data_IF_796249963159
#
_entry.id   IF_796249963159
#
_cell.length_a   1.000
_cell.length_b   1.000
_cell.length_c   1.000
_cell.angle_alpha   90.00
_cell.angle_beta   90.00
_cell.angle_gamma   90.00
#
_symmetry.space_group_name_H-M   'P 1'
#
loop_
_entity.id
_entity.type
_entity.pdbx_description
1 polymer ?
#
# COMPACT_ATOMS: atom_id res chain seq x y z
N UNK A 1 14.26 21.44 18.30
CA UNK A 1 15.21 19.79 18.05
C UNK A 1 15.46 19.82 16.21
N UNK A 2 16.09 19.76 15.57
CA UNK A 2 15.85 19.54 14.36
C UNK A 2 17.21 18.18 13.80
N UNK A 3 16.70 17.71 12.80
CA UNK A 3 17.45 16.68 12.22
C UNK A 3 18.14 16.87 10.95
N UNK A 4 19.13 17.16 10.76
CA UNK A 4 19.84 17.26 8.90
C UNK A 4 20.62 15.56 8.96
N UNK A 5 20.71 15.33 7.23
CA UNK A 5 20.58 14.49 6.56
C UNK A 5 21.94 14.63 5.12
N UNK A 6 22.84 13.64 5.23
CA UNK A 6 23.20 14.04 4.30
C UNK A 6 22.55 13.29 2.99
N UNK A 7 23.91 13.10 1.54
CA UNK A 7 23.15 12.53 0.30
C UNK A 7 23.96 10.78 0.90
N UNK A 8 24.55 10.64 1.97
CA UNK A 8 24.72 9.03 2.28
C UNK A 8 23.97 8.33 2.94
N UNK A 9 23.29 9.08 3.50
CA UNK A 9 22.37 8.86 4.94
C UNK A 9 22.71 8.57 6.28
N UNK A 10 23.62 9.45 6.32
CA UNK A 10 24.41 9.82 7.75
C UNK A 10 23.14 10.88 8.46
N UNK A 11 22.94 10.69 9.28
CA UNK A 11 22.39 12.15 9.62
C UNK A 11 22.34 12.61 11.25
N UNK A 12 22.59 13.91 11.64
CA UNK A 12 23.51 14.66 12.87
C UNK A 12 21.97 14.94 13.17
N UNK A 13 21.36 15.16 14.49
CA UNK A 13 20.49 15.92 15.30
C UNK A 13 21.29 17.10 16.42
N UNK A 14 19.89 18.06 16.64
CA UNK A 14 20.55 19.62 17.51
C UNK A 14 20.93 19.14 18.74
N UNK A 15 20.55 17.93 19.31
CA UNK A 15 20.79 17.54 20.82
C UNK A 15 20.51 16.18 21.00
N UNK A 16 20.45 15.56 22.29
CA UNK A 16 20.74 14.34 22.48
C UNK A 16 19.64 13.28 22.16
N UNK A 17 19.54 12.14 21.51
CA UNK A 17 18.46 11.52 21.19
C UNK A 17 18.43 10.32 22.04
N UNK A 18 17.18 9.85 22.59
CA UNK A 18 17.36 8.65 23.12
C UNK A 18 17.48 7.23 22.37
N UNK A 19 18.05 6.45 22.75
CA UNK A 19 18.70 4.65 22.09
C UNK A 19 17.16 4.64 21.09
N UNK A 20 16.08 4.70 21.73
CA UNK A 20 14.58 4.32 20.89
C UNK A 20 14.53 5.04 19.60
N UNK A 21 15.09 6.39 19.87
CA UNK A 21 14.72 7.68 18.85
C UNK A 21 15.58 7.77 17.67
N UNK A 22 16.98 7.21 18.30
CA UNK A 22 17.87 6.56 17.24
C UNK A 22 17.99 5.15 16.30
N UNK A 23 17.33 4.60 16.88
CA UNK A 23 16.74 3.20 16.43
C UNK A 23 15.71 3.14 15.12
N UNK A 24 14.88 4.60 15.45
CA UNK A 24 13.70 5.31 14.64
C UNK A 24 14.29 5.72 13.35
N UNK A 25 15.35 6.63 13.87
CA UNK A 25 15.47 7.35 12.66
C UNK A 25 16.49 6.30 11.86
N UNK A 26 17.54 5.24 12.68
CA UNK A 26 18.53 4.55 11.13
C UNK A 26 17.03 3.56 10.68
N UNK A 27 16.22 3.10 11.12
CA UNK A 27 15.60 2.24 10.43
C UNK A 27 14.82 3.36 9.41
N UNK A 28 13.69 3.97 9.73
CA UNK A 28 12.95 4.97 8.93
C UNK A 28 13.52 5.80 7.78
N UNK A 29 14.55 6.59 8.55
CA UNK A 29 14.98 7.74 7.60
C UNK A 29 15.82 7.49 6.26
N UNK A 30 16.14 6.07 6.01
CA UNK A 30 16.49 5.65 4.67
C UNK A 30 15.19 5.69 3.71
N UNK A 31 14.22 5.32 3.86
CA UNK A 31 13.12 4.86 3.23
C UNK A 31 12.31 6.50 2.98
N UNK A 32 13.10 7.49 3.70
CA UNK A 32 12.25 9.33 3.17
C UNK A 32 13.33 9.74 2.11
N UNK A 33 14.68 9.35 1.91
CA UNK A 33 15.78 9.49 0.88
C UNK A 33 15.61 9.37 0.00
N UNK A 34 15.11 8.50 -0.36
CA UNK A 34 14.21 7.74 -1.88
C UNK A 34 12.91 7.77 -2.28
N UNK A 35 12.74 8.88 -3.40
CA UNK A 35 11.64 9.32 -3.42
C UNK A 35 10.67 8.34 -4.70
N UNK A 36 11.48 7.41 -5.02
CA UNK A 36 10.79 6.73 -5.81
C UNK A 36 10.82 5.01 -4.96
N UNK A 37 10.45 5.09 -3.65
CA UNK A 37 10.24 3.70 -2.99
C UNK A 37 8.96 3.21 -3.10
N UNK A 38 8.73 1.86 -3.46
CA UNK A 38 7.58 1.12 -3.40
C UNK A 38 7.71 0.27 -2.19
N UNK A 39 7.10 -0.42 -0.98
CA UNK A 39 6.67 -1.24 0.12
C UNK A 39 6.23 -2.14 0.10
N UNK A 40 6.67 -3.49 -0.30
CA UNK A 40 5.65 -4.38 0.05
C UNK A 40 5.31 -5.09 1.41
N UNK A 41 4.27 -4.59 1.80
CA UNK A 41 3.55 -5.09 3.36
C UNK A 41 2.79 -6.59 3.02
N UNK A 42 3.49 -7.74 3.61
CA UNK A 42 3.26 -8.85 3.77
C UNK A 42 2.71 -9.32 4.94
N UNK A 43 1.60 -9.87 5.44
CA UNK A 43 1.25 -10.88 6.63
C UNK A 43 1.17 -12.29 5.87
N UNK A 44 1.69 -13.16 6.52
CA UNK A 44 1.88 -14.87 6.29
C UNK A 44 2.27 -15.10 7.63
N UNK A 45 1.50 -16.63 7.55
CA UNK A 45 1.95 -17.77 8.74
C UNK A 45 3.32 -18.05 8.27
N UNK A 46 3.98 -18.66 9.57
CA UNK A 46 5.41 -18.86 9.43
C UNK A 46 5.58 -20.49 7.64
N UNK A 47 4.41 -20.67 7.62
CA UNK A 47 4.43 -21.67 6.19
C UNK A 47 4.02 -20.91 5.43
N UNK A 48 4.23 -19.68 5.23
CA UNK A 48 4.12 -19.24 4.09
C UNK A 48 2.65 -18.76 3.62
N UNK A 49 1.47 -18.87 4.18
CA UNK A 49 0.13 -18.54 3.74
C UNK A 49 -0.84 -17.27 4.00
N UNK A 50 -0.69 -16.23 2.81
CA UNK A 50 -1.35 -15.10 3.54
C UNK A 50 -3.21 -14.83 3.79
N UNK A 51 -3.45 -16.50 3.72
CA UNK A 51 -5.05 -16.33 4.17
C UNK A 51 -4.54 -17.82 4.55
N UNK A 52 -6.43 -18.05 5.31
CA UNK A 52 -6.79 -19.61 5.61
C UNK A 52 -7.66 -19.57 4.24
N UNK A 53 -7.63 -21.50 4.45
CA UNK A 53 -8.73 -21.76 2.92
C UNK A 53 -10.43 -21.08 3.12
N UNK A 54 -10.29 -20.62 4.38
CA UNK A 54 -11.62 -19.96 4.32
C UNK A 54 -11.76 -18.83 4.46
N UNK A 55 -10.64 -17.69 4.12
CA UNK A 55 -10.61 -16.37 3.71
C UNK A 55 -10.46 -16.04 5.38
N UNK A 56 -10.34 -16.59 6.45
CA UNK A 56 -10.35 -15.48 7.32
C UNK A 56 -8.42 -15.49 7.80
N UNK A 57 -8.27 -13.71 7.92
CA UNK A 57 -6.83 -13.40 8.22
C UNK A 57 -6.66 -12.76 9.74
N UNK A 58 -7.45 -12.55 9.93
CA UNK A 58 -7.69 -12.25 11.67
C UNK A 58 -7.05 -12.46 12.43
N UNK A 59 -6.05 -11.65 13.00
CA UNK A 59 -4.95 -11.81 14.28
C UNK A 59 -4.14 -13.03 14.17
N UNK A 60 -3.17 -12.44 13.16
CA UNK A 60 -2.15 -13.44 12.83
C UNK A 60 -0.89 -12.39 13.42
N UNK A 61 -1.28 -10.92 14.00
CA UNK A 61 -0.01 -9.91 14.03
C UNK A 61 -0.65 -9.61 15.17
N UNK A 62 0.66 -9.24 16.03
CA UNK A 62 0.36 -8.16 17.35
C UNK A 62 0.62 -6.78 17.65
N UNK A 63 0.73 -5.96 18.47
CA UNK A 63 0.39 -4.46 18.30
C UNK A 63 1.50 -3.88 18.31
N UNK A 64 2.67 -4.57 18.13
CA UNK A 64 4.11 -3.97 17.36
C UNK A 64 4.06 -4.01 16.05
N UNK A 65 3.06 -4.81 15.17
CA UNK A 65 3.05 -4.59 14.06
C UNK A 65 2.18 -3.78 13.47
N UNK A 66 1.18 -3.74 14.09
CA UNK A 66 0.35 -3.13 14.11
C UNK A 66 0.84 -1.30 14.00
N UNK A 67 1.43 -0.90 15.46
CA UNK A 67 2.51 0.24 15.35
C UNK A 67 3.19 0.37 14.17
N UNK A 68 4.07 -0.54 13.34
CA UNK A 68 4.67 -0.27 12.84
C UNK A 68 4.14 -0.09 11.29
N UNK A 69 2.95 -0.61 11.03
CA UNK A 69 2.57 -0.37 9.85
C UNK A 69 2.01 1.10 9.99
N UNK A 70 0.95 1.65 10.61
CA UNK A 70 1.14 2.54 11.21
C UNK A 70 2.07 3.94 11.20
N UNK A 71 3.49 3.22 11.62
CA UNK A 71 4.35 4.27 11.18
C UNK A 71 4.71 4.34 9.69
N UNK A 72 5.01 3.50 9.00
CA UNK A 72 5.26 3.16 7.34
C UNK A 72 4.17 4.12 6.39
N UNK A 73 2.76 3.99 7.34
CA UNK A 73 1.92 4.40 6.42
C UNK A 73 1.39 6.16 6.30
N UNK A 74 2.46 6.71 7.72
CA UNK A 74 2.82 7.92 7.99
C UNK A 74 3.71 8.62 7.16
N UNK A 75 4.59 7.51 6.60
CA UNK A 75 5.65 8.12 5.92
C UNK A 75 6.22 7.78 4.63
N UNK A 76 4.83 7.52 3.69
CA UNK A 76 4.80 7.37 2.33
C UNK A 76 3.77 8.38 1.71
N UNK A 77 3.15 8.83 0.80
CA UNK A 77 2.51 9.21 -0.44
C UNK A 77 0.97 8.67 -0.31
N UNK A 78 1.25 7.36 -1.00
CA UNK A 78 0.16 6.55 -0.84
C UNK A 78 0.42 5.04 -0.69
N UNK A 79 -1.12 4.41 -0.22
CA UNK A 79 -0.86 2.99 0.30
C UNK A 79 -2.27 2.38 -1.01
N UNK A 80 -1.31 1.30 -1.52
CA UNK A 80 -2.24 0.69 -3.23
C UNK A 80 -2.77 -0.52 -2.35
N UNK A 81 -4.05 -0.80 -2.67
CA UNK A 81 -4.82 -1.97 -2.05
C UNK A 81 -5.21 -2.67 -3.63
N UNK A 82 -5.92 -4.14 -3.53
CA UNK A 82 -6.61 -4.24 -4.77
C UNK A 82 -8.05 -4.32 -3.98
N UNK A 83 -9.48 -4.27 -5.11
CA UNK A 83 -10.48 -4.63 -4.53
C UNK A 83 -11.08 -5.69 -4.07
N UNK A 84 -10.49 -6.77 -3.98
CA UNK A 84 -10.44 -8.10 -3.28
C UNK A 84 -10.00 -8.25 -2.01
N UNK A 85 -9.32 -6.99 -1.53
CA UNK A 85 -8.80 -6.50 -0.15
C UNK A 85 -9.86 -5.59 0.77
N UNK A 86 -10.25 -4.63 -0.17
CA UNK A 86 -11.76 -3.99 0.25
C UNK A 86 -12.88 -4.18 0.64
N UNK A 87 -13.19 -5.28 -0.61
CA UNK A 87 -14.55 -6.34 -0.49
C UNK A 87 -14.32 -7.49 0.65
N UNK A 88 -12.83 -7.87 1.29
CA UNK A 88 -12.50 -8.53 2.21
C UNK A 88 -12.58 -8.43 3.89
N UNK A 89 -11.97 -7.23 3.94
CA UNK A 89 -10.79 -6.57 5.05
C UNK A 89 -11.85 -5.34 5.29
N UNK A 90 -12.62 -4.35 4.79
CA UNK A 90 -13.50 -2.97 4.76
C UNK A 90 -12.30 -2.36 5.30
N UNK A 91 -10.88 -2.02 5.09
CA UNK A 91 -9.84 -1.38 5.72
C UNK A 91 -10.49 0.29 5.46
N UNK A 92 -9.66 0.94 6.56
CA UNK A 92 -9.60 2.16 6.46
C UNK A 92 -8.41 3.10 5.95
N UNK A 93 -7.11 2.68 6.04
CA UNK A 93 -5.90 2.31 5.34
C UNK A 93 -5.62 4.10 5.62
N UNK A 94 -6.10 4.05 7.07
CA UNK A 94 -5.18 5.79 7.79
C UNK A 94 -4.30 5.77 8.99
N UNK A 95 -3.61 6.33 9.29
CA UNK A 95 -2.69 6.42 10.34
C UNK A 95 -3.55 6.90 11.66
N UNK A 96 -3.36 5.99 12.62
CA UNK A 96 -4.24 5.88 13.65
C UNK A 96 -3.69 5.99 14.88
N UNK A 97 -2.27 5.22 15.15
CA UNK A 97 -1.46 4.67 15.99
C UNK A 97 -0.19 5.26 16.30
N UNK A 98 -0.07 6.15 15.51
CA UNK A 98 1.32 7.22 15.73
C UNK A 98 0.63 8.51 15.14
N UNK A 99 1.47 9.51 15.02
CA UNK A 99 1.17 10.74 14.38
C UNK A 99 1.68 10.32 13.33
N UNK A 100 1.43 11.38 11.98
CA UNK A 100 1.75 11.64 10.63
C UNK A 100 0.23 11.96 10.56
N UNK A 101 0.69 12.08 8.77
CA UNK A 101 -0.07 12.45 7.99
C UNK A 101 -0.90 11.13 7.05
N UNK A 102 -2.08 11.55 6.89
CA UNK A 102 -2.93 10.28 6.02
C UNK A 102 -2.75 10.10 5.04
N UNK A 103 -1.71 8.86 3.77
CA UNK A 103 -1.45 8.62 2.73
C UNK A 103 -2.51 8.99 1.74
N UNK A 104 -2.50 9.46 0.42
CA UNK A 104 -3.59 9.13 -0.39
C UNK A 104 -3.48 7.72 -0.15
N UNK A 105 -5.23 7.09 -0.27
CA UNK A 105 -6.21 5.78 -0.50
C UNK A 105 -5.69 5.54 -2.42
N UNK A 106 -4.66 4.24 -2.50
CA UNK A 106 -5.49 4.11 -3.76
C UNK A 106 -6.21 2.56 -3.99
N UNK A 107 -6.98 2.49 -4.60
CA UNK A 107 -7.79 1.18 -4.44
C UNK A 107 -7.63 0.57 -6.29
N UNK A 108 -7.27 -0.49 -6.31
CA UNK A 108 -6.93 -0.62 -7.84
C UNK A 108 -8.58 -1.50 -8.00
N UNK A 109 -9.53 -1.30 -8.57
CA UNK A 109 -11.20 -2.03 -8.94
C UNK A 109 -11.24 -2.11 -10.13
N UNK A 110 -10.29 -3.22 -11.33
CA UNK A 110 -10.71 -2.60 -12.72
C UNK A 110 -12.11 -2.43 -13.40
N UNK A 111 -12.47 -3.32 -12.58
CA UNK A 111 -14.10 -3.68 -12.79
C UNK A 111 -15.31 -2.56 -12.01
N UNK A 112 -15.02 -2.15 -11.30
CA UNK A 112 -15.76 -1.30 -10.78
C UNK A 112 -17.23 -1.98 -9.76
N UNK A 113 -16.25 -3.36 -8.88
CA UNK A 113 -17.26 -4.34 -8.31
C UNK A 113 -17.44 -3.85 -6.66
N UNK A 114 -16.84 -2.92 -6.42
CA UNK A 114 -17.05 -2.15 -4.99
C UNK A 114 -18.16 -1.09 -4.83
N UNK A 115 -18.95 -1.32 -3.81
CA UNK A 115 -19.61 -0.87 -3.39
C UNK A 115 -18.86 0.50 -2.42
N UNK A 116 -19.80 2.20 -2.69
CA UNK A 116 -19.50 2.95 -1.70
C UNK A 116 -19.16 3.17 -0.64
N UNK A 117 -20.35 1.56 -0.33
CA UNK A 117 -20.47 1.56 1.69
C UNK A 117 -18.77 1.74 2.31
N UNK A 118 -18.08 0.95 1.23
CA UNK A 118 -16.78 0.74 2.26
C UNK A 118 -16.32 1.95 2.98
N UNK A 119 -15.74 1.46 3.82
CA UNK A 119 -15.28 2.64 4.78
C UNK A 119 -13.56 3.79 3.92
N UNK A 120 -13.17 2.97 2.60
CA UNK A 120 -11.97 3.68 2.25
C UNK A 120 -13.01 4.79 1.46
N UNK A 121 -13.76 4.71 1.33
CA UNK A 121 -15.02 5.30 0.23
C UNK A 121 -15.64 6.85 1.25
N UNK A 122 -16.42 6.10 2.43
CA UNK A 122 -17.15 6.61 3.56
C UNK A 122 -16.34 8.11 4.44
N UNK A 123 -15.33 7.46 4.70
CA UNK A 123 -15.42 8.17 6.12
C UNK A 123 -14.51 9.84 5.77
N UNK A 124 -14.21 9.63 4.73
CA UNK A 124 -13.70 11.33 4.35
C UNK A 124 -11.92 11.55 5.01
N UNK A 125 -11.50 10.54 5.79
CA UNK A 125 -10.33 10.91 6.49
C UNK A 125 -8.94 10.76 5.89
N UNK A 126 -9.08 10.81 4.15
CA UNK A 126 -7.90 10.78 3.47
C UNK A 126 -8.68 10.88 2.21
N UNK A 127 -7.97 11.27 1.08
CA UNK A 127 -7.74 11.66 -0.72
C UNK A 127 -8.52 9.68 -0.71
N UNK A 128 -9.05 9.65 -1.55
CA UNK A 128 -9.02 8.14 -2.25
C UNK A 128 -9.33 8.23 -3.63
N UNK A 129 -8.19 7.36 -4.60
CA UNK A 129 -8.12 7.58 -6.00
C UNK A 129 -8.57 6.20 -6.37
N UNK A 130 -9.19 6.13 -7.17
CA UNK A 130 -9.92 4.50 -7.51
C UNK A 130 -9.25 4.09 -8.96
N UNK A 131 -8.56 3.08 -9.20
CA UNK A 131 -7.86 3.17 -10.96
C UNK A 131 -9.05 1.87 -11.28
N UNK A 132 -10.06 2.44 -12.70
CA UNK A 132 -10.53 1.39 -13.32
C UNK A 132 -10.23 1.41 -14.64
N UNK A 133 -10.68 0.07 -15.65
CA UNK A 133 -10.16 -0.04 -16.63
C UNK A 133 -11.62 0.97 -17.70
N UNK A 134 -10.80 1.58 -18.60
CA UNK A 134 -11.56 2.58 -19.64
C UNK A 134 -12.67 2.77 -20.08
N UNK A 135 -13.00 1.52 -20.02
CA UNK A 135 -14.42 1.22 -20.08
C UNK A 135 -15.46 1.13 -18.91
N UNK A 136 -15.42 1.10 -17.79
CA UNK A 136 -15.88 1.17 -16.49
C UNK A 136 -16.09 2.51 -16.34
N UNK A 137 -17.87 1.79 -15.59
CA UNK A 137 -18.42 3.40 -14.95
C UNK A 137 -17.78 3.36 -13.38
N UNK A 138 -18.08 4.87 -12.88
CA UNK A 138 -18.11 4.60 -11.18
C UNK A 138 -19.29 4.00 -10.37
N UNK A 139 -18.78 3.56 -9.57
CA UNK A 139 -19.71 3.22 -8.01
C UNK A 139 -19.70 3.71 -6.80
N UNK A 140 -18.66 4.60 -6.60
CA UNK A 140 -17.88 5.81 -5.98
C UNK A 140 -18.21 7.14 -6.64
N UNK A 141 -18.25 7.92 -5.51
CA UNK A 141 -17.95 9.31 -5.14
C UNK A 141 -16.13 9.29 -5.25
N UNK A 142 -15.18 8.90 -5.00
CA UNK A 142 -13.59 8.69 -5.14
C UNK A 142 -13.36 9.29 -6.94
N UNK A 143 -12.40 10.02 -6.51
CA UNK A 143 -10.96 10.44 -8.11
C UNK A 143 -11.04 9.41 -8.72
N UNK A 144 -11.41 8.88 -10.01
CA UNK A 144 -11.27 7.65 -10.90
C UNK A 144 -10.10 8.28 -11.80
N UNK A 145 -9.08 7.12 -12.05
CA UNK A 145 -7.76 6.91 -12.71
C UNK A 145 -8.53 5.94 -13.65
N UNK A 146 -8.63 6.40 -15.03
CA UNK A 146 -8.98 5.41 -15.87
C UNK A 146 -7.57 4.57 -16.71
N UNK A 147 -7.43 3.15 -16.55
CA UNK A 147 -6.33 2.84 -17.33
C UNK A 147 -6.71 2.05 -18.81
N UNK A 148 -5.93 1.71 -19.56
CA UNK A 148 -6.66 1.12 -20.74
C UNK A 148 -6.10 -0.45 -20.21
N UNK A 149 -6.92 -1.45 -20.92
CA UNK A 149 -6.72 -2.43 -20.59
C UNK A 149 -5.13 -2.67 -21.02
N UNK A 150 -4.39 -3.89 -20.23
CA UNK A 150 -3.01 -4.28 -21.23
C UNK A 150 -3.74 -5.09 -22.52
N UNK A 151 -2.81 -5.03 -23.21
CA UNK A 151 -3.27 -5.68 -24.72
C UNK A 151 -2.47 -6.87 -24.08
N UNK A 152 -2.77 -8.18 -24.24
CA UNK A 152 -2.44 -9.47 -24.50
C UNK A 152 -1.59 -9.48 -25.30
N UNK A 153 -0.22 -9.70 -25.21
CA UNK A 153 0.73 -9.94 -26.19
C UNK A 153 0.41 -11.16 -26.40
N UNK A 154 -0.41 -11.66 -27.65
CA UNK A 154 -0.41 -12.72 -28.20
C UNK A 154 0.88 -13.93 -28.14
N UNK A 155 0.59 -15.18 -27.22
CA UNK A 155 1.19 -15.73 -27.89
C UNK A 155 1.26 -16.35 -29.00
N UNK A 156 2.21 -16.18 -29.76
CA UNK A 156 2.30 -16.32 -31.55
C UNK A 156 1.80 -17.96 -31.01
N UNK A 157 1.25 -18.58 -31.25
CA UNK A 157 0.98 -19.82 -32.12
C UNK A 157 1.50 -20.05 -33.64
N UNK A 158 2.84 -20.52 -34.12
CA UNK A 158 3.12 -20.93 -35.25
C UNK A 158 4.01 -21.99 -35.55
N UNK A 159 2.88 -23.18 -35.33
CA UNK A 159 3.87 -24.42 -35.32
C UNK A 159 4.08 -24.34 -37.42
N UNK A 160 5.22 -25.05 -37.56
CA UNK A 160 5.67 -25.03 -39.16
C UNK A 160 6.70 -25.89 -39.03
N UNK A 161 6.23 -27.11 -39.07
CA UNK A 161 7.04 -28.54 -39.15
C UNK A 161 7.74 -28.42 -40.84
N UNK A 162 8.77 -28.31 -40.98
CA UNK A 162 9.30 -29.53 -42.64
C UNK A 162 10.85 -29.77 -41.72
N UNK A 163 11.22 -30.55 -41.30
CA UNK A 163 12.36 -31.17 -41.84
C UNK A 163 12.66 -31.40 -43.61
N UNK A 164 13.65 -31.14 -44.31
CA UNK A 164 14.04 -32.27 -45.14
C UNK A 164 14.52 -33.59 -44.92
#
# INVERSE_FOLDING_TARGET
MWLQTDATGEWLASGPLSEAATGLVDLYLPLQLDADLVIGQIGQSLDGRIATERGHSHYITGQADILRLHRLRALVDAVVVGASTVAADDPRLTVREVEGANPVRVVIDPDARLSAEHAVFKDGAARTLVIHRTSVGSTTDAEVISLPAARSEGTGDGAGRSAP
#
